data_IF_708875870900
#
_entry.id   IF_708875870900
#
_cell.length_a   1.000
_cell.length_b   1.000
_cell.length_c   1.000
_cell.angle_alpha   90.00
_cell.angle_beta   90.00
_cell.angle_gamma   90.00
#
_symmetry.space_group_name_H-M   'P 1'
#
loop_
_entity.id
_entity.type
_entity.pdbx_description
1 polymer ?
#
# COMPACT_ATOMS: atom_id res chain seq x y z
N UNK A 1 10.85 8.99 1.86
CA UNK A 1 10.48 8.71 0.10
C UNK A 1 8.78 9.01 -0.44
N UNK A 2 8.46 10.01 -1.14
CA UNK A 2 6.79 10.17 -1.48
C UNK A 2 6.98 10.35 -3.04
N UNK A 3 5.74 9.41 -3.04
CA UNK A 3 5.81 9.28 -5.17
C UNK A 3 4.85 8.71 -4.90
N UNK A 4 4.15 8.62 -6.67
CA UNK A 4 2.97 9.04 -6.92
C UNK A 4 2.42 9.08 -8.53
N UNK A 5 1.82 9.70 -9.64
CA UNK A 5 2.02 9.60 -11.00
C UNK A 5 0.75 10.56 -11.43
N UNK A 6 0.69 11.71 -12.09
CA UNK A 6 -0.32 11.96 -13.14
C UNK A 6 -0.23 12.00 -14.47
N UNK A 7 -1.15 11.76 -15.46
CA UNK A 7 -1.21 12.04 -16.38
C UNK A 7 -1.93 13.84 -16.69
N UNK A 8 -1.30 14.56 -17.30
CA UNK A 8 -1.78 15.60 -18.46
C UNK A 8 -3.00 16.98 -18.09
N UNK A 9 -2.34 17.74 -18.28
CA UNK A 9 -3.42 19.22 -17.84
C UNK A 9 -4.27 19.58 -17.28
N UNK A 10 -3.75 20.02 -15.77
CA UNK A 10 -4.05 21.28 -14.61
C UNK A 10 -2.99 21.38 -13.82
N UNK A 11 -2.33 22.27 -14.74
CA UNK A 11 -0.38 22.59 -14.68
C UNK A 11 0.09 23.54 -13.32
N UNK A 12 -1.44 24.45 -13.27
CA UNK A 12 -1.18 25.51 -12.59
C UNK A 12 -1.30 25.31 -10.77
N UNK A 13 -2.26 24.89 -10.57
CA UNK A 13 -2.35 24.77 -8.94
C UNK A 13 -1.54 23.37 -8.61
N UNK A 14 -0.84 22.25 -9.30
CA UNK A 14 0.20 21.22 -9.08
C UNK A 14 1.23 21.11 -9.05
N UNK A 15 1.86 22.04 -9.62
CA UNK A 15 3.33 22.94 -10.57
C UNK A 15 3.65 23.11 -9.03
N UNK A 16 2.70 24.15 -8.47
CA UNK A 16 3.27 24.66 -6.91
C UNK A 16 3.46 23.76 -6.09
N UNK A 17 2.72 23.12 -5.61
CA UNK A 17 2.55 21.72 -4.63
C UNK A 17 3.59 21.16 -4.97
N UNK A 18 4.01 20.33 -6.70
CA UNK A 18 5.37 19.61 -6.65
C UNK A 18 6.50 19.87 -6.56
N UNK A 19 6.44 21.29 -6.95
CA UNK A 19 8.09 21.86 -6.94
C UNK A 19 8.43 22.29 -5.36
N UNK A 20 7.07 22.65 -4.22
CA UNK A 20 7.16 22.62 -2.77
C UNK A 20 7.64 21.61 -2.42
N UNK A 21 6.87 20.49 -2.59
CA UNK A 21 7.57 18.90 -2.03
C UNK A 21 8.76 17.95 -2.53
N UNK A 22 9.23 19.03 -4.02
CA UNK A 22 10.83 18.72 -4.46
C UNK A 22 11.51 19.11 -3.66
N UNK A 23 11.31 20.37 -3.32
CA UNK A 23 12.82 21.11 -2.42
C UNK A 23 12.30 20.62 -1.05
N UNK A 24 11.26 20.92 -0.36
CA UNK A 24 11.14 20.66 0.68
C UNK A 24 11.97 19.00 1.16
N UNK A 25 11.47 17.85 0.03
CA UNK A 25 11.90 16.85 0.46
C UNK A 25 13.55 16.53 -0.09
N UNK A 26 14.20 17.81 -1.01
CA UNK A 26 15.10 17.23 -2.08
C UNK A 26 14.83 16.26 -2.68
N UNK A 27 14.43 16.41 -3.60
CA UNK A 27 13.80 15.03 -4.49
C UNK A 27 14.20 15.56 -5.96
N UNK A 28 14.87 15.16 -7.32
CA UNK A 28 14.35 15.65 -8.55
C UNK A 28 12.95 15.35 -9.14
N UNK A 29 12.29 14.85 -8.97
CA UNK A 29 11.25 14.70 -9.11
C UNK A 29 9.85 14.93 -8.09
N UNK A 30 8.89 14.78 -8.53
CA UNK A 30 7.61 14.48 -7.76
C UNK A 30 6.73 13.73 -8.77
N UNK A 31 6.34 12.58 -8.49
CA UNK A 31 4.52 11.92 -9.47
C UNK A 31 3.70 12.80 -8.72
N UNK A 32 2.25 12.46 -9.10
CA UNK A 32 1.14 12.87 -8.48
C UNK A 32 -0.01 11.31 -8.88
N UNK A 33 -0.25 10.76 -7.56
CA UNK A 33 -0.86 9.20 -8.09
C UNK A 33 -2.29 9.13 -7.40
N UNK A 34 -3.57 9.29 -8.45
CA UNK A 34 -4.95 9.13 -8.27
C UNK A 34 -5.86 9.21 -9.12
N UNK A 35 -7.20 9.52 -9.15
CA UNK A 35 -8.27 9.67 -9.78
C UNK A 35 -8.43 11.12 -9.95
N UNK A 36 -8.79 11.33 -10.57
CA UNK A 36 -9.03 12.79 -10.91
C UNK A 36 -10.63 12.79 -10.56
N UNK A 37 -11.62 11.86 -10.35
CA UNK A 37 -13.16 12.02 -9.44
C UNK A 37 -12.88 11.15 -8.62
N UNK A 38 -13.50 10.28 -7.63
CA UNK A 38 -13.48 10.54 -6.39
C UNK A 38 -12.67 8.84 -6.48
N UNK A 39 -11.56 9.15 -5.17
CA UNK A 39 -10.69 7.81 -4.59
C UNK A 39 -11.78 7.04 -4.26
N UNK A 40 -11.05 5.49 -4.03
CA UNK A 40 -11.75 4.13 -3.59
C UNK A 40 -12.04 4.12 -2.38
N UNK A 41 -13.43 4.29 -1.86
CA UNK A 41 -13.79 4.61 -0.61
C UNK A 41 -13.09 3.68 0.51
N UNK A 42 -13.07 2.45 -0.04
CA UNK A 42 -12.19 1.37 1.08
C UNK A 42 -10.61 1.60 0.93
N UNK A 43 -10.00 3.16 0.00
CA UNK A 43 -8.45 2.68 0.01
C UNK A 43 -8.14 4.07 -0.46
N UNK A 44 -8.26 5.12 0.49
CA UNK A 44 -8.23 6.52 0.25
C UNK A 44 -7.01 6.97 0.58
N UNK A 45 -6.03 6.13 1.21
CA UNK A 45 -4.69 6.42 1.40
C UNK A 45 -3.57 5.38 0.52
N UNK A 46 -2.37 6.19 0.11
CA UNK A 46 -1.70 5.57 -0.68
C UNK A 46 -0.91 4.42 0.18
N UNK A 47 -0.84 4.28 1.20
CA UNK A 47 -0.24 3.13 2.19
C UNK A 47 -1.49 2.27 2.61
N UNK A 48 -2.62 2.41 1.94
CA UNK A 48 -3.67 1.22 2.39
C UNK A 48 -3.59 0.55 0.40
N UNK A 49 -2.85 1.01 -0.44
CA UNK A 49 -2.93 0.21 -1.68
C UNK A 49 -2.08 0.11 -1.70
N UNK A 50 -0.26 0.30 -1.49
CA UNK A 50 0.70 -0.18 -1.67
C UNK A 50 1.76 0.62 -0.71
N UNK A 51 3.48 -0.22 -0.62
CA UNK A 51 4.43 -0.18 0.30
C UNK A 51 5.40 0.14 -0.73
N UNK A 52 6.65 1.12 -0.76
CA UNK A 52 7.57 1.42 -1.42
C UNK A 52 8.71 0.61 -0.51
N UNK A 53 9.62 -0.26 -1.10
CA UNK A 53 10.82 -0.97 -0.47
C UNK A 53 11.68 -0.86 -1.93
N UNK A 54 13.02 -0.75 -0.69
CA UNK A 54 14.48 -0.76 -1.55
C UNK A 54 14.24 -1.45 -2.76
N UNK A 55 15.73 -1.14 -3.83
CA UNK A 55 15.90 -1.96 -5.08
C UNK A 55 14.98 -1.76 -6.05
N UNK A 56 13.54 -0.60 -5.67
CA UNK A 56 12.74 -0.37 -6.65
C UNK A 56 12.03 -1.40 -6.59
N UNK A 57 11.70 -2.17 -5.30
CA UNK A 57 10.09 -2.90 -5.34
C UNK A 57 9.24 -2.28 -4.86
N UNK A 58 8.11 -2.44 -5.54
CA UNK A 58 6.64 -2.06 -4.76
C UNK A 58 5.73 -3.08 -4.33
N UNK A 59 5.26 -3.30 -3.41
CA UNK A 59 4.22 -4.21 -2.70
C UNK A 59 3.50 -3.73 -2.65
N UNK A 60 1.64 -4.27 -3.92
CA UNK A 60 0.58 -3.63 -3.91
C UNK A 60 -0.20 -4.22 -3.40
N UNK A 61 -1.45 -3.80 -3.17
CA UNK A 61 -2.34 -4.69 -2.77
C UNK A 61 -3.67 -5.40 -3.78
N UNK A 62 -3.29 -6.93 -3.60
CA UNK A 62 -4.23 -7.54 -4.84
C UNK A 62 -5.76 -8.14 -3.76
N UNK A 63 -6.76 -7.58 -4.18
CA UNK A 63 -7.47 -8.24 -3.90
C UNK A 63 -8.13 -10.00 -3.79
N UNK A 64 -8.64 -10.72 -3.07
CA UNK A 64 -8.67 -11.91 -2.81
C UNK A 64 -9.91 -12.45 -2.11
N UNK A 65 -10.71 -13.84 -2.62
CA UNK A 65 -11.59 -14.44 -2.32
C UNK A 65 -13.05 -14.08 -2.67
N UNK A 66 -14.08 -14.50 -2.07
CA UNK A 66 -15.56 -14.48 -2.70
C UNK A 66 -15.94 -12.90 -2.43
N UNK A 67 -16.56 -12.25 -3.98
CA UNK A 67 -17.40 -11.64 -3.96
C UNK A 67 -18.30 -11.32 -3.18
N UNK A 68 -18.80 -9.92 -2.39
CA UNK A 68 -19.64 -9.46 -1.45
C UNK A 68 -20.73 -10.00 -1.93
N UNK A 69 -22.17 -10.35 -1.27
CA UNK A 69 -23.60 -10.10 -1.80
C UNK A 69 -24.12 -9.17 -2.20
N UNK A 70 -23.88 -7.94 -1.64
CA UNK A 70 -24.69 -6.60 -1.81
C UNK A 70 -24.08 -6.04 -3.34
N UNK A 71 -25.09 -4.98 -3.75
CA UNK A 71 -24.67 -4.65 -5.21
C UNK A 71 -23.69 -3.18 -4.70
N UNK A 72 -23.48 -2.63 -3.91
CA UNK A 72 -23.03 -1.81 -3.31
C UNK A 72 -21.35 -2.04 -3.05
N UNK A 73 -21.31 -2.63 -2.34
CA UNK A 73 -19.79 -3.38 -1.75
C UNK A 73 -19.03 -4.40 -2.90
N UNK A 74 -19.84 -4.51 -4.14
CA UNK A 74 -19.40 -5.12 -5.13
C UNK A 74 -18.96 -4.13 -5.85
N UNK A 75 -19.05 -2.72 -5.91
CA UNK A 75 -19.05 -1.73 -6.89
C UNK A 75 -17.56 -1.06 -5.88
N UNK A 76 -17.76 -1.21 -4.93
CA UNK A 76 -16.95 -0.23 -3.73
C UNK A 76 -15.55 -1.11 -4.17
N UNK A 77 -15.65 -2.37 -4.35
CA UNK A 77 -14.39 -3.31 -4.51
C UNK A 77 -14.12 -3.15 -6.18
N UNK A 78 -15.05 -3.00 -6.99
CA UNK A 78 -14.58 -3.36 -8.66
C UNK A 78 -13.91 -2.01 -8.55
N UNK A 79 -14.16 -0.54 -7.78
CA UNK A 79 -13.77 0.75 -8.18
C UNK A 79 -12.02 0.24 -7.87
N UNK A 80 -12.13 -0.43 -6.50
CA UNK A 80 -10.84 -0.52 -6.08
C UNK A 80 -9.89 -1.85 -6.90
N UNK A 81 -10.47 -2.50 -7.16
CA UNK A 81 -9.38 -3.53 -8.18
C UNK A 81 -9.44 -2.64 -9.42
N UNK A 82 -10.14 -1.68 -10.02
CA UNK A 82 -9.91 -0.82 -11.33
C UNK A 82 -8.50 -0.13 -10.84
N UNK A 83 -8.13 0.72 -9.21
CA UNK A 83 -7.69 1.42 -9.53
C UNK A 83 -6.02 0.80 -8.93
N UNK A 84 -6.48 -0.18 -8.47
CA UNK A 84 -5.16 -0.99 -8.19
C UNK A 84 -4.55 -1.65 -9.18
N UNK A 85 -5.08 -1.96 -10.60
CA UNK A 85 -4.58 -2.24 -12.17
C UNK A 85 -4.30 -0.95 -12.70
N UNK A 86 -4.45 0.34 -12.40
CA UNK A 86 -3.80 1.57 -12.52
C UNK A 86 -2.72 1.83 -11.67
N UNK A 87 -2.52 1.68 -11.19
CA UNK A 87 -1.73 1.85 -10.06
C UNK A 87 0.17 0.79 -10.30
N UNK A 88 -0.65 -0.23 -10.60
CA UNK A 88 0.59 -1.39 -11.11
C UNK A 88 0.89 -1.01 -12.59
N UNK A 89 0.55 -0.26 -13.29
CA UNK A 89 0.74 -0.14 -14.68
C UNK A 89 1.62 0.96 -14.58
N UNK A 90 1.29 2.47 -13.80
CA UNK A 90 1.98 3.60 -13.18
C UNK A 90 3.32 2.84 -12.55
N UNK A 91 3.64 2.01 -11.64
CA UNK A 91 4.87 1.53 -11.16
C UNK A 91 5.64 1.10 -12.12
N UNK A 92 5.35 0.13 -12.97
CA UNK A 92 6.14 -0.37 -13.92
C UNK A 92 6.19 0.52 -14.64
N UNK A 93 5.72 1.73 -15.27
CA UNK A 93 5.96 2.65 -16.14
C UNK A 93 7.31 3.22 -15.33
N UNK A 94 7.55 3.81 -14.68
CA UNK A 94 8.39 4.11 -13.82
C UNK A 94 9.22 3.73 -13.22
N UNK A 95 9.49 1.71 -13.69
CA UNK A 95 10.84 1.49 -13.23
C UNK A 95 10.68 0.53 -12.01
N UNK A 96 9.67 0.20 -11.32
CA UNK A 96 9.48 0.11 -10.15
C UNK A 96 9.40 -2.12 -10.90
N UNK A 97 9.86 -3.44 -10.04
CA UNK A 97 9.32 -4.44 -9.71
C UNK A 97 8.27 -4.26 -8.81
N UNK A 98 7.09 -4.54 -9.56
CA UNK A 98 5.78 -5.24 -8.83
C UNK A 98 5.64 -6.10 -8.02
N UNK A 99 5.54 -6.14 -6.54
CA UNK A 99 4.79 -7.72 -6.13
C UNK A 99 3.33 -7.41 -5.57
N UNK A 100 2.57 -8.41 -5.62
CA UNK A 100 1.25 -8.76 -5.05
C UNK A 100 1.50 -8.87 -3.48
N UNK A 101 0.91 -8.25 -2.99
CA UNK A 101 0.55 -8.54 -1.48
C UNK A 101 -1.39 -8.55 -1.20
N UNK A 102 -1.36 -10.10 -0.76
CA UNK A 102 -2.82 -10.52 -0.99
C UNK A 102 -3.58 -9.92 0.24
N UNK A 103 -4.81 -9.36 -0.16
CA UNK A 103 -6.01 -9.08 0.99
C UNK A 103 -7.15 -9.39 0.48
N UNK A 104 -7.52 -9.94 1.63
CA UNK A 104 -9.27 -10.62 1.35
C UNK A 104 -10.29 -9.42 1.05
N UNK A 105 -11.36 -9.63 0.02
CA UNK A 105 -12.50 -9.09 0.52
C UNK A 105 -13.00 -8.69 1.59
N UNK A 106 -13.11 -9.44 2.30
CA UNK A 106 -12.96 -9.20 4.45
C UNK A 106 -12.47 -8.31 4.56
N UNK A 107 -11.48 -8.67 4.55
CA UNK A 107 -10.48 -7.51 5.21
C UNK A 107 -10.68 -6.17 4.55
N UNK A 108 -10.33 -6.09 3.04
CA UNK A 108 -10.69 -4.72 2.46
C UNK A 108 -11.96 -3.95 2.96
N UNK A 109 -13.02 -4.78 3.08
CA UNK A 109 -14.11 -4.36 3.61
C UNK A 109 -13.81 -3.57 5.23
N UNK A 110 -12.87 -3.75 5.64
CA UNK A 110 -12.77 -3.79 7.52
C UNK A 110 -11.10 -2.93 7.80
N UNK A 111 -11.06 -2.17 6.47
CA UNK A 111 -9.88 -1.33 6.48
C UNK A 111 -8.79 -2.06 6.88
N UNK A 112 -8.80 -3.22 6.55
CA UNK A 112 -7.20 -3.73 7.25
C UNK A 112 -6.87 -4.48 5.80
N UNK A 113 -5.20 -3.58 5.92
CA UNK A 113 -4.29 -3.67 4.94
C UNK A 113 -2.86 -4.50 5.24
N UNK A 114 -2.98 -5.50 4.80
CA UNK A 114 -1.51 -5.88 4.78
C UNK A 114 -0.36 -5.16 4.07
N UNK A 115 -0.42 -4.48 3.07
CA UNK A 115 0.52 -3.58 2.63
C UNK A 115 1.08 -2.10 3.36
N UNK A 116 -0.11 -1.88 4.40
CA UNK A 116 0.35 -1.06 5.72
C UNK A 116 1.09 -1.18 6.76
N UNK A 117 2.38 -1.88 6.17
CA UNK A 117 3.60 -2.96 7.00
C UNK A 117 4.33 -1.49 7.24
N UNK A 118 5.44 -1.52 8.02
CA UNK A 118 6.25 -0.76 8.17
C UNK A 118 7.74 -1.62 7.85
N UNK A 119 8.13 -0.92 7.01
CA UNK A 119 9.75 -1.56 6.21
C UNK A 119 10.88 -0.81 7.09
N UNK A 120 12.10 -1.24 8.06
CA UNK A 120 13.33 -0.32 7.93
C UNK A 120 14.33 -1.39 8.49
N UNK A 121 15.14 -0.84 8.70
CA UNK A 121 16.56 -1.47 8.86
C UNK A 121 17.01 -1.77 9.84
N UNK A 122 17.15 -2.84 10.89
CA UNK A 122 17.71 -3.15 11.85
C UNK A 122 19.48 -2.11 12.19
N UNK A 123 19.40 -1.19 12.55
CA UNK A 123 21.13 -0.59 12.52
C UNK A 123 21.95 -1.20 13.30
N UNK A 124 21.45 -2.23 14.59
CA UNK A 124 22.57 -3.21 15.28
C UNK A 124 23.08 -4.35 14.29
N UNK A 125 22.10 -4.83 13.54
CA UNK A 125 22.30 -6.06 12.74
C UNK A 125 22.17 -5.83 11.19
N UNK A 126 21.77 -4.83 10.44
CA UNK A 126 22.13 -4.27 9.34
C UNK A 126 20.85 -5.35 8.81
N UNK A 127 19.96 -5.71 8.70
CA UNK A 127 19.27 -6.80 8.97
C UNK A 127 17.67 -6.07 8.43
N UNK A 128 17.20 -6.10 7.04
CA UNK A 128 16.02 -5.38 6.63
C UNK A 128 14.75 -6.20 7.20
N UNK A 129 14.07 -5.50 7.95
CA UNK A 129 12.92 -5.99 9.19
C UNK A 129 12.07 -5.54 8.37
N UNK A 130 10.42 -5.99 8.49
CA UNK A 130 9.18 -5.49 8.16
C UNK A 130 8.28 -5.67 9.34
N UNK A 131 7.65 -4.74 9.85
CA UNK A 131 6.54 -4.84 11.19
C UNK A 131 5.05 -5.55 9.98
N UNK A 132 5.09 -6.39 10.13
CA UNK A 132 3.72 -7.04 8.70
C UNK A 132 2.48 -6.90 9.93
N UNK A 133 1.31 -5.84 9.79
CA UNK A 133 0.31 -6.19 10.56
C UNK A 133 -0.49 -7.27 10.59
N UNK A 134 -1.07 -8.03 11.24
CA UNK A 134 -2.03 -9.33 11.37
C UNK A 134 -3.51 -8.81 12.14
N UNK A 135 -4.12 -9.61 11.38
CA UNK A 135 -5.78 -9.66 11.93
C UNK A 135 -6.55 -11.42 12.03
N UNK A 136 -6.90 -11.08 13.03
CA UNK A 136 -7.46 -12.07 14.00
C UNK A 136 -8.88 -12.87 13.18
N UNK A 137 -8.31 -13.90 12.30
CA UNK A 137 -9.30 -13.98 10.78
C UNK A 137 -9.65 -15.89 10.92
N UNK A 138 -10.18 -16.40 9.34
CA UNK A 138 -10.36 -17.66 9.59
C UNK A 138 -8.48 -18.57 9.12
N UNK A 139 -9.00 -19.45 8.64
CA UNK A 139 -8.11 -20.44 8.25
C UNK A 139 -7.58 -19.76 7.19
N UNK A 140 -8.42 -19.12 6.22
CA UNK A 140 -8.59 -18.39 5.09
C UNK A 140 -7.56 -17.34 4.98
N UNK A 141 -7.58 -16.55 6.36
CA UNK A 141 -6.95 -15.21 6.68
C UNK A 141 -5.63 -15.39 6.56
N UNK A 142 -5.26 -16.61 7.43
CA UNK A 142 -3.99 -17.58 7.95
C UNK A 142 -3.24 -17.51 6.64
N UNK A 143 -3.58 -18.38 5.84
CA UNK A 143 -2.80 -18.46 4.35
C UNK A 143 -2.66 -17.49 3.83
N UNK A 144 -3.07 -16.15 3.65
CA UNK A 144 -3.15 -15.03 3.11
C UNK A 144 -1.85 -14.52 4.15
N UNK A 145 -1.76 -14.38 5.13
CA UNK A 145 -0.85 -14.07 6.10
C UNK A 145 0.98 -14.90 5.92
N UNK A 146 0.20 -16.05 5.50
CA UNK A 146 1.53 -17.11 5.51
C UNK A 146 2.20 -16.74 3.92
N UNK A 147 1.45 -16.49 2.78
CA UNK A 147 2.05 -15.91 1.53
C UNK A 147 2.33 -15.00 1.66
N UNK A 148 1.95 -13.48 1.73
CA UNK A 148 2.79 -12.37 2.12
C UNK A 148 3.31 -12.90 3.09
N UNK A 149 3.74 -13.09 4.30
CA UNK A 149 5.44 -13.59 4.88
C UNK A 149 5.88 -14.14 3.99
N UNK A 150 5.77 -14.88 3.30
CA UNK A 150 6.80 -15.59 2.35
C UNK A 150 6.82 -14.61 0.92
N UNK A 151 6.02 -13.32 0.73
CA UNK A 151 6.75 -13.05 -0.57
C UNK A 151 7.85 -11.57 0.32
N UNK A 152 7.55 -11.08 1.42
CA UNK A 152 9.00 -10.28 2.19
C UNK A 152 9.46 -10.96 2.67
N UNK A 153 9.56 -12.31 2.76
CA UNK A 153 10.99 -13.29 3.30
C UNK A 153 11.81 -13.67 1.87
N UNK A 154 11.25 -13.52 0.75
CA UNK A 154 11.64 -14.05 -0.27
C UNK A 154 12.36 -12.14 -1.28
N UNK A 155 11.95 -11.23 -0.67
CA UNK A 155 12.74 -10.06 -0.43
C UNK A 155 13.80 -9.90 0.63
N UNK A 156 13.93 -10.40 0.98
CA UNK A 156 15.41 -10.79 2.93
C UNK A 156 14.95 -9.91 3.67
N UNK A 157 13.32 -9.89 3.38
CA UNK A 157 13.33 -9.33 4.91
C UNK A 157 12.75 -10.38 5.86
N UNK A 158 13.06 -9.97 7.46
CA UNK A 158 12.97 -10.19 8.68
C UNK A 158 11.36 -10.23 8.71
N UNK A 159 10.44 -11.16 8.64
CA UNK A 159 9.00 -10.55 9.12
C UNK A 159 9.02 -10.63 10.34
N UNK A 160 8.63 -9.55 11.48
CA UNK A 160 7.68 -9.40 12.63
C UNK A 160 5.74 -9.30 11.95
N UNK A 161 5.55 -10.29 12.54
CA UNK A 161 3.89 -10.24 12.58
C UNK A 161 3.48 -9.33 13.42
N UNK A 162 2.60 -8.21 13.76
CA UNK A 162 2.16 -7.09 14.45
C UNK A 162 0.94 -7.51 14.41
N UNK A 163 -0.11 -7.97 15.77
CA UNK A 163 -1.34 -8.01 15.91
C UNK A 163 -1.90 -6.72 15.74
N UNK A 164 -2.63 -6.52 14.93
CA UNK A 164 -3.56 -4.79 14.66
C UNK A 164 -4.96 -4.97 15.17
N UNK A 165 -5.05 -3.78 15.54
CA UNK A 165 -6.79 -3.33 16.38
C UNK A 165 -6.49 -2.08 15.57
N UNK A 166 -5.51 -0.98 14.85
CA UNK A 166 -5.32 0.20 14.30
C UNK A 166 -6.82 0.45 13.65
N UNK A 167 -7.46 -0.82 12.81
CA UNK A 167 -8.46 -0.58 11.49
C UNK A 167 -9.54 -0.24 12.72
N UNK A 168 -9.97 -0.28 13.92
CA UNK A 168 -10.99 0.19 14.12
C UNK A 168 -11.47 1.62 14.70
N UNK A 169 -9.91 2.67 14.23
CA UNK A 169 -10.18 3.74 14.23
C UNK A 169 -9.59 3.93 12.23
N UNK A 170 -9.75 3.29 11.56
CA UNK A 170 -10.02 3.87 10.42
C UNK A 170 -8.75 3.85 9.96
N UNK A 171 -7.18 3.64 10.42
CA UNK A 171 -6.11 3.62 10.40
C UNK A 171 -5.21 1.89 10.85
N UNK A 172 -3.97 2.09 9.28
CA UNK A 172 -3.04 0.89 9.74
C UNK A 172 -1.96 1.33 10.75
N UNK A 173 -1.10 0.09 10.97
CA UNK A 173 -0.33 0.08 11.98
C UNK A 173 1.10 1.70 11.13
N UNK A 174 1.19 1.74 10.13
CA UNK A 174 2.09 3.08 9.68
C UNK A 174 1.73 4.42 9.85
N UNK A 175 0.05 4.46 10.31
CA UNK A 175 -0.27 5.43 10.70
C UNK A 175 -0.04 5.77 12.12
N UNK A 176 0.55 4.91 12.83
CA UNK A 176 0.83 5.10 14.07
C UNK A 176 2.66 5.32 14.25
N UNK A 177 2.95 5.06 13.85
CA UNK A 177 4.73 4.82 13.62
C UNK A 177 5.46 5.90 12.42
N UNK A 178 6.27 6.74 12.93
CA UNK A 178 6.52 7.77 12.10
C UNK A 178 8.11 7.13 12.54
N UNK A 179 8.25 6.20 11.68
CA UNK A 179 9.94 5.65 11.18
C UNK A 179 11.17 7.21 11.19
N UNK A 180 11.97 7.33 11.97
CA UNK A 180 12.76 8.23 11.48
C UNK A 180 14.24 7.53 10.83
N UNK A 181 14.61 8.36 9.94
CA UNK A 181 15.89 7.48 9.20
C UNK A 181 16.57 8.30 9.27
#
# INVERSE_FOLDING_TARGET
>A
MIWKGIYDKRISSDAKIVNNLKNALNVEKVFVIGRENVQPSLMFHLDQAMILLPDKVAGVTKVVGKKPGTRQQKRDIEEVEAFLVELRALLQKIGYRVVDIDTSVNNLLNHQHYVNAIPYVDHRTNQKTILMPVFSGTSFEQKLENKNTAVFQLLGYRVIRVPSRTYKLNGGIHCLINVIE
#
